data_IF_460460859520
#
_entry.id   IF_460460859520
#
_cell.length_a   1.000
_cell.length_b   1.000
_cell.length_c   1.000
_cell.angle_alpha   90.00
_cell.angle_beta   90.00
_cell.angle_gamma   90.00
#
_symmetry.space_group_name_H-M   'P 1'
#
loop_
_entity.id
_entity.type
_entity.pdbx_description
1 polymer ?
#
# COMPACT_ATOMS: atom_id res chain seq x y z
N UNK A 1 36.37 56.64 -9.19
CA UNK A 1 35.74 56.90 -7.87
C UNK A 1 34.23 56.91 -8.21
N UNK A 2 33.46 56.24 -8.14
CA UNK A 2 32.67 55.42 -7.12
C UNK A 2 32.58 55.96 -5.61
N UNK A 3 31.20 55.67 -5.37
CA UNK A 3 30.06 54.32 -5.42
C UNK A 3 28.93 54.70 -4.74
N UNK A 4 27.95 54.16 -5.03
CA UNK A 4 26.32 54.04 -4.52
C UNK A 4 26.53 53.90 -3.48
N UNK A 5 25.00 54.25 -2.82
CA UNK A 5 23.98 53.19 -2.54
C UNK A 5 23.06 53.25 -3.23
N UNK A 6 22.06 52.47 -4.09
CA UNK A 6 21.33 51.07 -4.08
C UNK A 6 20.42 50.97 -2.92
N UNK A 7 19.48 50.56 -3.15
CA UNK A 7 18.30 49.87 -4.62
C UNK A 7 17.12 49.98 -4.18
N UNK A 8 16.73 49.52 -5.38
CA UNK A 8 14.96 48.60 -5.56
C UNK A 8 14.02 48.70 -4.46
N UNK A 9 13.00 48.82 -5.35
CA UNK A 9 11.96 48.47 -6.61
C UNK A 9 10.51 47.91 -6.20
N UNK A 10 9.70 48.35 -6.90
CA UNK A 10 8.50 47.77 -7.47
C UNK A 10 8.29 46.54 -6.60
N UNK A 11 6.44 46.36 -6.26
CA UNK A 11 5.26 45.99 -7.19
C UNK A 11 4.16 45.56 -6.52
N UNK A 12 3.41 46.36 -7.51
CA UNK A 12 2.12 45.42 -7.04
C UNK A 12 0.77 45.57 -6.04
N UNK A 13 -0.10 46.05 -6.49
CA UNK A 13 -1.41 45.28 -6.51
C UNK A 13 -2.04 44.44 -5.61
N UNK A 14 -2.62 44.30 -4.82
CA UNK A 14 -3.39 43.12 -4.14
C UNK A 14 -4.86 43.33 -4.95
N UNK A 15 -5.14 42.92 -5.93
CA UNK A 15 -6.70 42.76 -6.45
C UNK A 15 -7.57 42.15 -5.72
N UNK A 16 -8.57 42.45 -4.77
CA UNK A 16 -9.88 41.40 -4.55
C UNK A 16 -10.29 40.55 -5.28
N UNK A 17 -10.82 39.52 -4.72
CA UNK A 17 -11.69 38.18 -5.39
C UNK A 17 -11.29 37.22 -5.83
N UNK A 18 -11.66 35.57 -5.24
CA UNK A 18 -12.47 35.44 -5.34
C UNK A 18 -12.60 33.67 -4.18
N UNK A 19 -13.61 33.81 -3.50
CA UNK A 19 -14.04 32.63 -2.51
C UNK A 19 -14.19 31.36 -3.82
N UNK A 20 -13.24 30.33 -3.35
CA UNK A 20 -13.56 29.22 -3.43
C UNK A 20 -14.16 28.67 -2.41
N UNK A 21 -14.97 28.01 -2.41
CA UNK A 21 -15.46 27.33 -1.38
C UNK A 21 -14.95 26.05 -1.44
N UNK A 22 -14.13 25.91 -0.84
CA UNK A 22 -13.26 24.54 -0.36
C UNK A 22 -14.39 23.94 0.57
N UNK A 23 -15.29 23.31 -0.09
CA UNK A 23 -16.33 22.00 0.59
C UNK A 23 -15.61 21.14 1.77
N UNK A 24 -15.47 21.70 2.60
CA UNK A 24 -15.53 20.40 3.94
C UNK A 24 -16.06 18.98 3.57
N UNK A 25 -15.55 18.31 2.79
CA UNK A 25 -15.85 17.07 3.22
C UNK A 25 -15.76 16.43 4.10
N UNK A 26 -17.25 16.76 4.79
CA UNK A 26 -17.03 15.86 6.36
C UNK A 26 -16.66 14.92 6.69
N UNK A 27 -15.52 14.32 7.52
CA UNK A 27 -15.22 13.26 7.71
C UNK A 27 -15.85 12.66 8.94
N UNK A 28 -16.64 12.54 8.57
CA UNK A 28 -17.89 12.12 9.92
C UNK A 28 -18.12 10.73 9.75
N UNK A 29 -16.80 10.08 9.37
CA UNK A 29 -16.37 8.29 9.52
C UNK A 29 -16.67 8.40 11.50
N UNK A 30 -17.85 8.11 11.84
CA UNK A 30 -17.79 7.20 13.02
C UNK A 30 -17.17 6.33 13.44
N UNK A 31 -16.33 7.04 14.60
CA UNK A 31 -14.98 6.39 15.07
C UNK A 31 -15.06 4.80 15.98
N UNK A 32 -15.44 4.18 15.04
CA UNK A 32 -15.46 2.77 15.81
C UNK A 32 -14.00 2.02 15.91
N UNK A 33 -13.75 2.59 16.87
CA UNK A 33 -12.02 2.49 17.03
C UNK A 33 -11.86 1.08 17.49
N UNK A 34 -11.43 -0.23 16.25
CA UNK A 34 -11.10 -1.30 16.07
C UNK A 34 -9.76 -1.23 16.86
N UNK A 35 -9.65 -2.06 18.01
CA UNK A 35 -8.53 -2.30 18.19
C UNK A 35 -7.74 -3.73 17.68
N UNK A 36 -6.50 -4.18 17.86
CA UNK A 36 -5.87 -4.82 17.80
C UNK A 36 -4.97 -5.58 18.35
N UNK A 37 -5.01 -6.91 18.85
CA UNK A 37 -3.70 -7.49 19.84
C UNK A 37 -2.87 -7.61 18.75
N UNK A 38 -1.56 -7.68 19.95
CA UNK A 38 0.13 -7.59 18.81
C UNK A 38 -0.05 -8.68 17.61
N UNK A 39 -0.37 -9.66 18.09
CA UNK A 39 -0.49 -10.91 17.85
C UNK A 39 -1.37 -11.15 16.03
N UNK A 40 -2.25 -10.28 16.21
CA UNK A 40 -3.54 -9.83 15.05
C UNK A 40 -2.77 -9.26 14.10
N UNK A 41 -2.49 -8.08 15.11
CA UNK A 41 -1.42 -6.93 14.40
C UNK A 41 -0.38 -7.02 13.22
N UNK A 42 0.71 -8.27 14.10
CA UNK A 42 1.58 -9.21 13.35
C UNK A 42 0.82 -9.85 12.03
N UNK A 43 0.37 -10.21 12.44
CA UNK A 43 -0.74 -11.14 11.35
C UNK A 43 -0.66 -10.44 9.67
N UNK A 44 -1.43 -9.93 10.22
CA UNK A 44 -2.31 -7.95 9.51
C UNK A 44 -1.22 -7.56 8.70
N UNK A 45 -0.02 -7.26 9.15
CA UNK A 45 0.90 -6.81 8.29
C UNK A 45 2.28 -7.89 7.99
N UNK A 46 1.72 -9.15 8.00
CA UNK A 46 2.78 -10.00 7.41
C UNK A 46 4.20 -9.93 8.22
N UNK A 47 4.33 -9.48 9.48
CA UNK A 47 5.40 -9.41 9.99
C UNK A 47 5.29 -9.96 11.63
N UNK A 48 6.38 -10.48 11.90
CA UNK A 48 6.54 -11.09 13.31
C UNK A 48 6.01 -10.26 14.49
N UNK A 49 5.78 -10.88 15.54
CA UNK A 49 5.18 -10.24 16.69
C UNK A 49 6.09 -9.43 17.71
N UNK A 50 7.24 -9.87 17.42
CA UNK A 50 8.49 -9.23 18.03
C UNK A 50 8.78 -7.95 17.19
N UNK A 51 8.61 -7.94 15.64
CA UNK A 51 8.71 -6.64 15.28
C UNK A 51 7.73 -5.33 15.77
N UNK A 52 6.33 -5.78 15.75
CA UNK A 52 5.51 -5.04 16.21
C UNK A 52 5.38 -4.90 17.57
N UNK A 53 6.12 -5.68 18.10
CA UNK A 53 6.54 -5.05 19.91
C UNK A 53 7.58 -3.72 20.21
N UNK A 54 8.89 -4.17 19.20
CA UNK A 54 9.75 -3.25 18.94
C UNK A 54 9.47 -1.69 18.32
N UNK A 55 8.46 -1.74 17.59
CA UNK A 55 8.01 -0.76 16.71
C UNK A 55 7.17 0.42 17.81
N UNK A 56 6.28 -0.74 18.91
CA UNK A 56 5.83 0.19 19.80
C UNK A 56 6.58 0.58 20.77
N UNK A 57 7.81 -0.47 21.58
CA UNK A 57 8.94 0.17 22.11
C UNK A 57 9.88 1.40 21.52
N UNK A 58 9.60 1.37 20.18
CA UNK A 58 10.42 2.64 19.65
C UNK A 58 9.16 4.07 19.27
N UNK A 59 8.34 3.83 19.84
CA UNK A 59 6.88 5.16 19.56
C UNK A 59 6.36 5.05 17.90
N UNK A 60 7.09 3.88 17.35
CA UNK A 60 6.66 3.70 15.78
C UNK A 60 5.19 3.61 15.91
N UNK A 61 4.41 2.64 16.90
CA UNK A 61 3.04 2.39 17.07
C UNK A 61 2.30 2.40 18.27
N UNK A 62 1.45 3.41 18.21
CA UNK A 62 0.93 3.65 19.33
C UNK A 62 -0.19 2.37 20.19
N UNK A 63 -0.24 2.23 21.55
CA UNK A 63 -1.22 1.28 22.18
C UNK A 63 -2.23 2.18 22.83
N UNK A 64 -3.23 0.98 22.56
CA UNK A 64 -4.14 1.32 24.09
C UNK A 64 -3.82 1.32 25.32
N UNK A 65 -4.18 1.65 26.52
CA UNK A 65 -4.15 1.48 28.04
C UNK A 65 -4.78 0.15 28.23
N UNK A 66 -5.25 -0.40 27.24
CA UNK A 66 -5.99 -1.91 27.42
C UNK A 66 -4.62 -2.85 28.09
N UNK A 67 -5.07 -3.60 28.94
CA UNK A 67 -4.61 -5.14 29.25
C UNK A 67 -5.05 -6.11 28.62
N UNK A 68 -4.40 -6.93 27.83
CA UNK A 68 -3.43 -6.44 27.22
C UNK A 68 -2.86 -5.59 26.77
N UNK A 69 -2.14 -4.93 26.01
CA UNK A 69 -2.07 -4.20 25.19
C UNK A 69 -2.60 -4.38 23.48
N UNK A 70 -3.23 -3.52 23.15
CA UNK A 70 -4.15 -3.32 21.74
C UNK A 70 -3.42 -2.31 21.43
N UNK A 71 -3.46 -2.13 19.55
CA UNK A 71 -3.03 -1.25 18.69
C UNK A 71 -4.05 -0.30 18.13
N UNK A 72 -4.37 0.38 18.31
CA UNK A 72 -5.48 1.35 17.62
C UNK A 72 -5.72 0.83 16.08
N UNK A 73 -7.00 0.48 15.55
CA UNK A 73 -6.82 0.05 14.01
C UNK A 73 -6.40 1.07 13.14
N UNK A 74 -6.62 2.46 13.38
CA UNK A 74 -6.28 3.75 12.36
C UNK A 74 -4.92 3.69 12.24
N UNK A 75 -3.92 4.07 14.03
CA UNK A 75 -3.15 3.81 13.72
C UNK A 75 -2.00 2.54 12.58
N UNK A 76 -2.62 1.48 12.98
CA UNK A 76 -2.03 0.20 12.68
C UNK A 76 -1.85 0.25 10.43
N UNK A 77 -3.38 0.79 10.59
CA UNK A 77 -3.62 1.41 9.25
C UNK A 77 -2.37 1.82 8.29
N UNK A 78 -2.56 3.09 8.83
CA UNK A 78 -1.30 3.75 8.67
C UNK A 78 0.09 3.47 8.48
N UNK A 79 0.66 2.74 9.47
CA UNK A 79 1.60 1.74 9.98
C UNK A 79 1.87 1.24 8.59
N UNK A 80 0.68 0.20 8.02
CA UNK A 80 0.78 -0.82 6.71
C UNK A 80 0.79 0.26 5.41
N UNK A 81 0.28 1.32 5.24
CA UNK A 81 0.82 2.07 4.59
C UNK A 81 2.22 2.80 4.23
N UNK A 82 2.84 2.79 4.99
CA UNK A 82 4.08 3.01 5.38
C UNK A 82 4.94 1.86 4.94
N UNK A 83 4.73 0.92 5.67
CA UNK A 83 5.61 -0.18 5.34
C UNK A 83 5.05 -0.54 3.63
N UNK A 84 4.10 -0.27 3.08
CA UNK A 84 3.84 -0.84 1.71
C UNK A 84 4.63 0.18 0.67
N UNK A 85 5.14 1.42 1.28
CA UNK A 85 5.56 1.96 0.44
C UNK A 85 7.07 2.20 0.75
N UNK A 86 7.54 1.54 1.49
CA UNK A 86 8.87 1.00 1.85
C UNK A 86 9.19 -0.47 0.78
N UNK A 87 8.68 -1.09 0.54
CA UNK A 87 8.94 -2.48 -0.35
C UNK A 87 9.13 -1.73 -1.65
N UNK A 88 10.77 -1.65 -2.03
CA UNK A 88 10.77 -1.81 -3.48
C UNK A 88 10.17 -2.64 -4.65
N UNK A 89 9.99 -1.82 -5.75
CA UNK A 89 9.59 -2.53 -7.32
C UNK A 89 11.06 -3.24 -7.82
N UNK A 90 11.02 -4.45 -7.45
CA UNK A 90 12.26 -5.11 -8.49
C UNK A 90 12.22 -5.06 -9.86
N UNK A 91 11.13 -4.75 -10.24
CA UNK A 91 10.93 -4.71 -11.73
C UNK A 91 10.61 -3.02 -12.66
N UNK A 92 10.67 -1.91 -11.96
CA UNK A 92 11.14 -0.53 -12.80
C UNK A 92 9.76 -0.37 -13.39
N UNK A 93 8.59 -0.57 -13.51
CA UNK A 93 7.85 -0.70 -14.63
C UNK A 93 6.70 0.79 -13.94
N UNK A 94 6.51 1.92 -14.98
CA UNK A 94 5.53 2.73 -14.48
C UNK A 94 4.04 1.85 -14.98
N UNK A 95 2.99 1.90 -13.76
CA UNK A 95 2.13 0.89 -14.02
C UNK A 95 1.05 1.83 -13.50
N UNK A 96 -0.26 1.64 -14.02
CA UNK A 96 -1.78 2.13 -13.40
C UNK A 96 -1.99 1.17 -12.66
N UNK A 97 -1.80 0.14 -12.48
CA UNK A 97 -2.42 -0.62 -11.83
C UNK A 97 -1.55 -1.17 -10.41
N UNK A 98 -2.08 -0.11 -9.07
CA UNK A 98 -2.00 -0.43 -7.79
C UNK A 98 -1.30 -1.68 -7.22
N UNK A 99 -2.10 -2.38 -7.70
CA UNK A 99 -1.88 -4.00 -6.38
C UNK A 99 -0.99 -5.09 -7.81
N UNK A 100 0.39 -4.41 -6.93
CA UNK A 100 1.37 -5.77 -7.49
C UNK A 100 1.89 -6.44 -6.33
N UNK A 101 1.66 -7.63 -7.08
CA UNK A 101 1.76 -8.41 -5.82
C UNK A 101 3.37 -9.79 -6.60
N UNK A 102 4.18 -9.08 -5.72
CA UNK A 102 6.08 -9.91 -6.40
C UNK A 102 5.96 -11.26 -5.96
N UNK A 103 5.77 -12.67 -6.20
CA UNK A 103 5.92 -13.66 -5.54
C UNK A 103 6.82 -14.89 -6.47
N UNK A 104 6.79 -16.21 -6.45
CA UNK A 104 7.88 -16.81 -6.86
C UNK A 104 6.15 -17.76 -8.00
N UNK A 105 5.90 -18.46 -9.01
CA UNK A 105 5.49 -19.19 -10.02
C UNK A 105 5.09 -20.58 -8.73
N UNK A 106 3.99 -20.67 -8.32
CA UNK A 106 4.13 -21.99 -8.36
C UNK A 106 3.48 -23.35 -8.69
N UNK A 107 3.01 -23.17 -10.05
CA UNK A 107 2.39 -23.87 -10.43
C UNK A 107 1.98 -23.48 -12.18
N UNK A 108 2.24 -23.47 -13.10
CA UNK A 108 1.37 -23.21 -14.25
C UNK A 108 1.08 -24.43 -15.06
N UNK A 109 -0.57 -24.75 -15.81
CA UNK A 109 -1.16 -25.10 -16.46
C UNK A 109 -1.60 -24.59 -17.57
N UNK A 110 -1.04 -25.44 -19.20
CA UNK A 110 -1.66 -24.91 -20.04
C UNK A 110 -2.89 -25.90 -20.33
N UNK A 111 -3.66 -25.35 -21.24
CA UNK A 111 -4.85 -26.07 -21.46
C UNK A 111 -5.12 -25.53 -23.06
N UNK A 112 -5.03 -25.56 -23.95
CA UNK A 112 -5.22 -24.89 -25.67
C UNK A 112 -4.75 -23.41 -25.22
N UNK A 113 -5.14 -23.21 -25.67
CA UNK A 113 -4.84 -21.36 -26.07
C UNK A 113 -5.08 -20.53 -24.31
N UNK A 114 -5.31 -21.83 -23.60
CA UNK A 114 -5.53 -20.66 -22.38
C UNK A 114 -4.62 -21.26 -21.10
N UNK A 115 -3.87 -20.81 -20.32
CA UNK A 115 -3.20 -20.98 -19.18
C UNK A 115 -2.94 -20.34 -17.73
N UNK A 116 -3.49 -21.26 -17.21
CA UNK A 116 -3.01 -21.06 -15.36
C UNK A 116 -2.37 -20.77 -14.90
N UNK A 117 -1.49 -19.83 -14.23
CA UNK A 117 0.20 -19.23 -13.81
C UNK A 117 -1.00 -19.39 -12.04
N UNK A 118 -0.24 -19.56 -11.14
CA UNK A 118 0.16 -19.51 -9.55
C UNK A 118 0.62 -19.16 -9.06
N UNK A 119 1.18 -17.82 -8.58
CA UNK A 119 1.78 -17.16 -7.69
C UNK A 119 1.66 -17.26 -6.68
N UNK A 120 2.76 -17.23 -5.41
CA UNK A 120 2.97 -16.87 -3.97
C UNK A 120 3.54 -16.01 -3.56
N UNK A 121 2.62 -15.16 -3.25
CA UNK A 121 3.11 -13.73 -2.96
C UNK A 121 2.94 -13.51 -0.98
N UNK A 122 4.03 -14.20 -0.44
CA UNK A 122 4.05 -14.11 1.02
C UNK A 122 2.66 -15.23 1.46
N UNK A 123 1.83 -14.50 2.14
CA UNK A 123 0.49 -15.58 2.80
C UNK A 123 -0.38 -15.93 1.52
N UNK A 124 -0.35 -14.67 0.71
CA UNK A 124 -1.27 -15.15 -0.62
C UNK A 124 -1.04 -15.77 -1.79
N UNK A 125 -2.06 -16.52 -2.37
CA UNK A 125 -1.81 -17.23 -3.35
C UNK A 125 -2.56 -16.25 -4.71
N UNK A 126 -2.03 -15.65 -5.39
CA UNK A 126 -2.85 -15.08 -6.36
C UNK A 126 -2.85 -16.00 -7.48
N UNK A 127 -3.98 -16.20 -8.60
CA UNK A 127 -3.92 -16.87 -9.62
C UNK A 127 -4.68 -16.10 -10.87
N UNK A 128 -3.98 -16.10 -12.05
CA UNK A 128 -4.13 -15.84 -13.37
C UNK A 128 -4.16 -16.42 -14.41
N UNK A 129 -5.24 -16.19 -14.61
CA UNK A 129 -5.55 -16.89 -16.26
C UNK A 129 -5.08 -15.83 -17.35
N UNK A 130 -4.30 -16.59 -18.36
CA UNK A 130 -3.80 -15.90 -19.37
C UNK A 130 -3.35 -16.98 -21.00
N UNK A 131 -3.15 -16.07 -21.76
CA UNK A 131 -3.05 -17.14 -23.01
C UNK A 131 -1.58 -18.16 -22.55
N UNK A 132 -1.89 -19.25 -23.30
CA UNK A 132 -0.23 -20.20 -23.34
C UNK A 132 0.55 -19.24 -23.81
N UNK A 133 0.37 -18.78 -25.03
CA UNK A 133 1.76 -17.80 -25.70
C UNK A 133 2.11 -16.51 -24.93
N UNK A 134 1.60 -15.89 -23.91
CA UNK A 134 1.94 -15.34 -23.10
C UNK A 134 2.93 -15.72 -22.02
N UNK A 135 2.58 -16.77 -21.58
CA UNK A 135 3.09 -17.69 -20.13
C UNK A 135 4.29 -18.34 -21.52
N UNK A 136 4.84 -18.72 -22.39
CA UNK A 136 5.50 -19.14 -23.54
C UNK A 136 6.60 -17.76 -23.56
N UNK A 137 5.69 -17.00 -23.76
CA UNK A 137 6.85 -15.62 -24.50
C UNK A 137 7.71 -14.35 -22.86
N UNK A 138 6.68 -14.87 -21.92
CA UNK A 138 7.60 -14.46 -21.05
C UNK A 138 8.12 -15.24 -20.11
N UNK A 139 8.54 -16.76 -20.83
CA UNK A 139 9.15 -17.45 -20.20
C UNK A 139 8.89 -17.88 -18.93
N UNK A 140 7.44 -18.19 -18.19
CA UNK A 140 7.07 -18.06 -17.06
C UNK A 140 7.16 -19.89 -16.70
N UNK A 141 7.89 -20.40 -16.03
CA UNK A 141 8.32 -21.60 -15.14
C UNK A 141 8.16 -21.48 -13.57
N UNK A 142 7.60 -23.06 -13.11
CA UNK A 142 7.77 -23.44 -12.07
C UNK A 142 9.22 -22.24 -11.04
N UNK A 143 9.16 -21.59 -10.25
CA UNK A 143 9.96 -21.20 -9.46
C UNK A 143 10.58 -19.46 -10.08
N UNK A 144 10.33 -18.90 -11.24
CA UNK A 144 10.06 -18.31 -11.79
C UNK A 144 9.95 -16.98 -10.75
N UNK A 145 10.50 -15.88 -10.73
CA UNK A 145 10.02 -14.70 -10.27
C UNK A 145 8.93 -13.74 -10.66
N UNK A 146 7.78 -13.50 -10.17
CA UNK A 146 7.04 -13.11 -11.02
C UNK A 146 6.03 -11.81 -10.45
N UNK A 147 6.06 -10.80 -10.82
CA UNK A 147 5.16 -9.84 -10.78
C UNK A 147 3.26 -10.04 -10.59
N UNK A 148 2.46 -10.15 -9.98
CA UNK A 148 1.31 -10.33 -10.67
C UNK A 148 0.38 -8.89 -10.28
N UNK A 149 0.09 -8.14 -11.47
CA UNK A 149 -0.18 -6.81 -11.81
C UNK A 149 -2.57 -7.03 -11.74
N UNK A 150 -2.99 -6.49 -10.91
CA UNK A 150 -4.42 -6.80 -10.54
C UNK A 150 -4.38 -5.16 -10.91
N UNK A 151 -5.57 -4.71 -12.00
CA UNK A 151 -6.17 -3.45 -11.91
C UNK A 151 -6.75 -3.49 -10.98
N UNK A 152 -6.99 -1.96 -10.28
CA UNK A 152 -7.37 -1.55 -8.86
C UNK A 152 -9.26 -1.62 -9.29
N UNK A 153 -9.89 -1.95 -10.63
CA UNK A 153 -11.00 -1.47 -10.37
C UNK A 153 -12.24 -2.62 -9.82
N UNK A 154 -11.68 -3.66 -9.60
CA UNK A 154 -12.80 -4.77 -8.88
C UNK A 154 -11.82 -5.11 -7.85
N UNK A 155 -12.06 -4.55 -6.51
CA UNK A 155 -12.29 -4.98 -5.29
C UNK A 155 -13.37 -5.33 -4.04
N UNK A 156 -13.24 -6.07 -3.57
CA UNK A 156 -14.66 -6.34 -3.01
C UNK A 156 -14.27 -6.38 -1.54
N UNK A 157 -14.84 -5.72 -0.56
CA UNK A 157 -14.14 -5.27 0.42
C UNK A 157 -15.41 -5.73 1.58
N UNK A 158 -14.79 -6.85 2.77
CA UNK A 158 -15.58 -7.54 3.66
C UNK A 158 -14.79 -7.03 5.33
N UNK A 159 -15.71 -7.08 5.71
CA UNK A 159 -15.75 -6.72 7.67
C UNK A 159 -16.14 -7.90 8.36
N UNK A 160 -15.26 -8.06 9.46
CA UNK A 160 -15.93 -9.26 10.10
C UNK A 160 -17.06 -9.00 11.27
N UNK A 161 -17.90 -9.64 10.70
CA UNK A 161 -19.47 -9.52 11.87
C UNK A 161 -18.63 -8.93 13.44
N UNK A 162 -19.01 -8.56 14.05
CA UNK A 162 -18.88 -7.80 15.31
C UNK A 162 -19.56 -8.70 15.91
#
# INVERSE_FOLDING_TARGET
>A
MGSLPGADGEESAKAENSRTRDRECGDNVSRVTTAYKISDAARLLGVSDDTVRRWVDQGLLPVTDASPAEIPGDALAERAVELARAADDPTSVLSSARNRFTGLVTRVQRDGVMAQVDIQSGPHRIVSLMSSEAVADLGIEVGSLAVAVVKATTVIVETPRS
#
